data_IF_183427011719
#
_entry.id   IF_183427011719
#
_cell.length_a   1.000
_cell.length_b   1.000
_cell.length_c   1.000
_cell.angle_alpha   90.00
_cell.angle_beta   90.00
_cell.angle_gamma   90.00
#
_symmetry.space_group_name_H-M   'P 1'
#
loop_
_entity.id
_entity.type
_entity.pdbx_description
1 polymer ?
#
# COMPACT_ATOMS: atom_id res chain seq x y z
N UNK A 1 -20.55 35.22 11.47
CA UNK A 1 -18.99 34.25 11.81
C UNK A 1 -19.38 32.68 10.94
N UNK A 2 -19.03 32.24 9.84
CA UNK A 2 -19.03 31.31 9.36
C UNK A 2 -17.41 31.44 8.72
N UNK A 3 -16.56 30.67 9.27
CA UNK A 3 -15.42 30.24 8.46
C UNK A 3 -15.75 29.09 7.87
N UNK A 4 -16.14 28.94 6.87
CA UNK A 4 -15.99 27.87 6.12
C UNK A 4 -14.60 27.42 5.64
N UNK A 5 -14.14 26.44 6.55
CA UNK A 5 -12.78 25.91 7.10
C UNK A 5 -12.36 24.93 5.54
N UNK A 6 -12.04 25.56 4.35
CA UNK A 6 -11.76 25.06 3.28
C UNK A 6 -10.68 23.69 3.50
N UNK A 7 -10.94 22.70 3.65
CA UNK A 7 -10.22 21.79 3.47
C UNK A 7 -9.61 21.80 1.96
N UNK A 8 -8.42 22.31 1.84
CA UNK A 8 -7.76 22.50 0.61
C UNK A 8 -6.32 20.92 0.93
N UNK A 9 -7.03 19.55 0.63
CA UNK A 9 -6.60 18.73 0.47
C UNK A 9 -5.29 19.15 -0.74
N UNK A 10 -4.04 19.37 -0.25
CA UNK A 10 -3.19 19.69 -1.27
C UNK A 10 -2.60 19.18 -2.18
N UNK A 11 -2.66 19.48 -3.63
CA UNK A 11 -2.49 18.77 -4.88
C UNK A 11 -1.53 18.45 -4.88
N UNK A 12 -0.86 18.06 -3.77
CA UNK A 12 0.74 17.16 -3.65
C UNK A 12 0.02 15.84 -2.77
N UNK A 13 -0.95 15.66 -2.23
CA UNK A 13 -1.08 14.74 -1.33
C UNK A 13 -2.28 13.57 -2.38
N UNK A 14 -2.87 13.90 -3.24
CA UNK A 14 -3.47 13.40 -4.57
C UNK A 14 -2.46 12.84 -5.27
N UNK A 15 -1.58 13.77 -5.59
CA UNK A 15 -0.29 13.13 -6.10
C UNK A 15 1.01 11.92 -5.32
N UNK A 16 0.64 11.98 -4.34
CA UNK A 16 1.73 10.88 -3.80
C UNK A 16 0.70 9.80 -3.64
N UNK A 17 -0.64 9.77 -3.42
CA UNK A 17 -1.29 8.72 -4.09
C UNK A 17 -1.06 7.74 -5.04
N UNK A 18 -1.19 8.70 -5.99
CA UNK A 18 -1.28 8.37 -7.06
C UNK A 18 -0.30 6.99 -7.45
N UNK A 19 1.03 7.80 -7.03
CA UNK A 19 2.51 7.38 -7.42
C UNK A 19 2.86 6.07 -6.22
N UNK A 20 1.86 5.95 -5.04
CA UNK A 20 2.13 5.01 -4.36
C UNK A 20 0.89 3.68 -4.88
N UNK A 21 -0.10 4.37 -6.01
CA UNK A 21 -0.42 3.37 -6.21
C UNK A 21 0.17 2.88 -7.44
N UNK A 22 0.62 3.42 -8.28
CA UNK A 22 1.83 3.09 -9.37
C UNK A 22 2.76 2.06 -9.34
N UNK A 23 3.42 2.39 -8.19
CA UNK A 23 4.56 1.55 -7.48
C UNK A 23 3.74 0.34 -6.86
N UNK A 24 2.46 0.35 -6.19
CA UNK A 24 2.37 -0.94 -5.77
C UNK A 24 1.61 -1.88 -7.38
N UNK A 25 1.43 -1.11 -8.84
CA UNK A 25 1.51 -2.06 -9.59
C UNK A 25 2.27 -2.48 -10.12
N UNK A 26 3.28 -1.76 -10.33
CA UNK A 26 5.13 -2.22 -10.46
C UNK A 26 5.09 -3.43 -9.95
N UNK A 27 5.00 -3.35 -8.56
CA UNK A 27 5.67 -4.68 -7.51
C UNK A 27 5.05 -5.95 -7.71
N UNK A 28 3.56 -5.56 -8.08
CA UNK A 28 2.57 -6.42 -8.27
C UNK A 28 2.91 -7.25 -9.66
N UNK A 29 3.63 -6.85 -10.67
CA UNK A 29 3.60 -7.38 -11.78
C UNK A 29 5.43 -7.47 -11.67
N UNK A 30 6.21 -7.00 -10.93
CA UNK A 30 7.29 -8.10 -10.37
C UNK A 30 6.85 -9.26 -9.78
N UNK A 31 6.18 -9.48 -8.89
CA UNK A 31 5.80 -10.66 -8.25
C UNK A 31 5.10 -11.99 -9.34
N UNK A 32 4.50 -11.49 -10.11
CA UNK A 32 3.55 -12.63 -11.50
C UNK A 32 4.59 -12.94 -12.41
N UNK A 33 6.02 -12.46 -12.39
CA UNK A 33 7.28 -12.35 -13.34
C UNK A 33 7.64 -14.24 -12.81
N UNK A 34 7.31 -15.17 -13.63
CA UNK A 34 8.22 -16.26 -13.73
C UNK A 34 9.85 -16.05 -13.32
N UNK A 35 10.17 -15.09 -14.33
CA UNK A 35 12.12 -14.85 -14.14
C UNK A 35 12.22 -14.48 -12.85
N UNK A 36 11.65 -13.61 -12.40
CA UNK A 36 12.34 -13.04 -10.94
C UNK A 36 12.59 -14.61 -10.24
N UNK A 37 13.38 -14.72 -9.02
CA UNK A 37 13.59 -15.42 -8.18
C UNK A 37 13.20 -15.70 -6.89
N UNK A 38 12.99 -16.43 -6.16
CA UNK A 38 12.18 -16.70 -4.88
C UNK A 38 12.56 -15.52 -4.00
N UNK A 39 14.01 -15.13 -4.19
CA UNK A 39 14.65 -13.94 -3.25
C UNK A 39 14.48 -12.71 -3.49
N UNK A 40 14.00 -12.53 -5.11
CA UNK A 40 13.73 -11.29 -5.37
C UNK A 40 12.46 -11.13 -5.34
N UNK A 41 11.21 -11.78 -5.43
CA UNK A 41 9.85 -12.02 -5.33
C UNK A 41 9.81 -11.54 -3.70
N UNK A 42 10.09 -12.28 -2.67
CA UNK A 42 10.50 -12.01 -1.26
C UNK A 42 10.61 -10.54 -0.69
N UNK A 43 11.56 -10.11 -1.69
CA UNK A 43 12.41 -8.67 -1.61
C UNK A 43 11.19 -7.44 -2.04
N UNK A 44 10.31 -7.73 -3.19
CA UNK A 44 9.03 -7.35 -4.02
C UNK A 44 7.89 -7.69 -3.31
N UNK A 45 8.05 -8.41 -2.53
CA UNK A 45 6.60 -8.55 -1.53
C UNK A 45 6.65 -7.88 -0.20
N UNK A 46 7.90 -8.24 0.63
CA UNK A 46 7.89 -6.96 0.92
C UNK A 46 8.08 -5.29 0.86
N UNK A 47 8.90 -4.77 -0.25
CA UNK A 47 7.92 -3.43 -0.22
C UNK A 47 7.02 -3.18 -0.74
N UNK A 48 5.86 -4.24 -0.97
CA UNK A 48 4.73 -3.89 -1.37
C UNK A 48 3.94 -3.99 -0.45
N UNK A 49 4.58 -4.60 0.24
CA UNK A 49 3.81 -4.32 1.78
C UNK A 49 3.48 -3.53 2.72
N UNK A 50 4.92 -2.36 2.41
CA UNK A 50 5.55 -1.13 2.99
C UNK A 50 4.83 0.16 2.02
N UNK A 51 5.06 -0.39 0.74
CA UNK A 51 4.11 0.91 0.24
C UNK A 51 2.48 1.15 0.27
N UNK A 52 1.86 -0.44 0.23
CA UNK A 52 0.73 -0.11 0.55
C UNK A 52 -0.17 -0.07 2.20
N UNK A 53 1.30 -0.25 2.83
CA UNK A 53 0.83 0.75 4.18
C UNK A 53 1.23 1.92 4.51
N UNK A 54 2.04 2.54 3.39
CA UNK A 54 1.88 4.34 3.16
C UNK A 54 0.76 4.67 2.29
N UNK A 55 0.52 3.89 1.55
CA UNK A 55 -0.30 4.39 0.57
C UNK A 55 -1.90 4.75 2.04
N UNK A 56 -1.80 3.78 2.65
CA UNK A 56 -3.60 3.36 3.67
C UNK A 56 -3.05 4.67 4.74
N UNK A 57 -2.08 5.49 4.75
CA UNK A 57 -1.67 6.07 6.08
C UNK A 57 -2.41 7.97 5.08
N UNK A 58 -1.75 7.67 3.96
CA UNK A 58 -2.02 8.77 2.90
C UNK A 58 -3.68 9.02 2.43
N UNK A 59 -4.30 7.64 2.64
CA UNK A 59 -6.20 7.86 2.24
C UNK A 59 -6.32 8.19 3.60
N UNK A 60 -5.99 7.59 4.82
CA UNK A 60 -6.26 8.04 5.61
C UNK A 60 -6.27 9.73 6.46
N UNK A 61 -4.71 10.52 5.91
CA UNK A 61 -5.04 11.76 6.22
C UNK A 61 -5.89 12.83 5.23
N UNK A 62 -6.22 11.73 3.78
CA UNK A 62 -7.19 12.75 3.18
C UNK A 62 -8.35 12.29 3.60
N UNK A 63 -8.79 12.01 4.61
CA UNK A 63 -10.25 11.95 5.16
C UNK A 63 -11.54 10.58 4.16
N UNK A 64 -10.34 10.06 3.56
CA UNK A 64 -10.92 8.96 3.02
C UNK A 64 -11.34 7.57 3.89
N UNK A 65 -12.03 7.26 4.35
CA UNK A 65 -12.68 5.94 5.06
C UNK A 65 -12.03 4.66 4.41
N UNK A 66 -11.66 4.86 3.17
CA UNK A 66 -10.83 4.09 2.10
C UNK A 66 -9.87 3.18 3.13
N UNK A 67 -10.25 2.64 3.41
CA UNK A 67 -9.10 1.46 4.25
C UNK A 67 -8.42 0.53 3.26
N UNK A 68 -7.65 0.99 2.71
CA UNK A 68 -6.55 0.04 2.36
C UNK A 68 -6.06 -1.43 3.12
N UNK A 69 -7.14 -2.57 3.65
CA UNK A 69 -6.45 -3.32 4.75
C UNK A 69 -6.72 -4.83 3.97
N UNK A 70 -6.08 -5.89 4.94
CA UNK A 70 -5.59 -6.83 4.09
C UNK A 70 -6.51 -7.71 3.42
N UNK A 71 -7.73 -7.41 3.47
CA UNK A 71 -8.83 -7.89 2.17
C UNK A 71 -8.41 -7.53 0.59
N UNK A 72 -8.59 -6.14 0.86
CA UNK A 72 -8.00 -5.32 0.30
C UNK A 72 -6.93 -5.39 -1.01
N UNK A 73 -5.86 -5.91 0.35
CA UNK A 73 -4.62 -6.10 -0.02
C UNK A 73 -4.74 -7.29 -1.07
N UNK A 74 -5.38 -8.56 -0.17
CA UNK A 74 -4.97 -9.93 -0.99
C UNK A 74 -6.07 -10.05 -2.02
N UNK A 75 -7.01 -9.38 -2.30
CA UNK A 75 -7.55 -8.66 -3.57
C UNK A 75 -6.87 -8.18 -4.71
N UNK A 76 -5.81 -7.44 -4.24
CA UNK A 76 -5.10 -6.63 -5.55
C UNK A 76 -3.92 -7.64 -5.55
N UNK A 77 -3.54 -8.20 -4.39
CA UNK A 77 -2.36 -9.58 -4.80
C UNK A 77 -2.70 -10.87 -5.57
N UNK A 78 -4.20 -10.83 -5.74
CA UNK A 78 -4.68 -12.28 -7.10
C UNK A 78 -3.52 -12.23 -7.82
N UNK A 79 -3.60 -13.53 -8.04
CA UNK A 79 -2.85 -14.00 -8.77
C UNK A 79 -1.24 -14.61 -8.97
N UNK A 80 -0.40 -13.89 -7.53
CA UNK A 80 0.68 -14.08 -6.70
C UNK A 80 1.06 -15.38 -6.47
N UNK A 81 1.58 -15.88 -6.37
CA UNK A 81 2.18 -16.92 -5.51
C UNK A 81 1.35 -17.27 -4.22
N UNK A 82 1.13 -18.23 -3.42
CA UNK A 82 0.30 -18.57 -1.98
C UNK A 82 1.25 -18.57 -1.42
N UNK A 83 2.16 -18.84 -1.39
CA UNK A 83 3.75 -18.20 -0.15
C UNK A 83 3.89 -16.89 -0.39
N UNK A 84 4.02 -16.21 -1.53
CA UNK A 84 4.50 -14.93 -1.42
C UNK A 84 3.48 -13.84 -1.26
N UNK A 85 2.17 -14.08 -0.95
CA UNK A 85 1.18 -13.36 -1.16
C UNK A 85 0.95 -13.34 0.50
N UNK A 86 0.97 -14.29 0.98
CA UNK A 86 1.10 -14.88 2.60
C UNK A 86 2.12 -13.98 2.93
N UNK A 87 2.95 -14.15 2.77
CA UNK A 87 4.40 -12.79 3.23
C UNK A 87 3.86 -11.25 3.26
N UNK A 88 3.68 -10.75 2.01
CA UNK A 88 2.95 -9.53 1.74
C UNK A 88 2.06 -9.15 2.88
N UNK A 89 1.09 -10.08 2.70
CA UNK A 89 -0.08 -9.82 4.12
C UNK A 89 0.32 -9.86 5.26
N UNK A 90 0.98 -10.57 5.71
CA UNK A 90 1.97 -10.60 7.19
C UNK A 90 2.64 -9.22 7.34
N UNK A 91 3.56 -8.75 6.35
CA UNK A 91 4.23 -8.19 6.76
C UNK A 91 3.51 -6.56 6.40
N UNK A 92 2.94 -6.62 5.89
CA UNK A 92 1.77 -5.45 5.47
C UNK A 92 1.14 -5.08 6.83
N UNK A 93 0.62 -6.00 7.60
CA UNK A 93 0.30 -5.66 9.02
C UNK A 93 1.46 -5.42 10.15
N UNK A 94 2.29 -5.95 9.60
CA UNK A 94 3.72 -5.34 10.84
C UNK A 94 3.96 -3.71 10.24
N UNK A 95 4.10 -3.50 9.05
CA UNK A 95 4.15 -1.41 8.72
C UNK A 95 3.13 -1.28 9.20
N UNK A 96 2.01 -1.76 8.92
CA UNK A 96 0.80 -0.81 9.11
C UNK A 96 0.31 -0.54 10.74
N UNK A 97 0.92 -1.30 11.69
CA UNK A 97 1.09 -1.05 12.86
C UNK A 97 2.43 -0.38 13.44
N UNK A 98 3.16 -0.75 12.35
CA UNK A 98 4.38 0.30 12.97
C UNK A 98 4.43 1.66 12.63
N UNK A 99 3.61 2.03 11.92
CA UNK A 99 3.21 3.53 10.94
C UNK A 99 2.28 4.00 11.33
N UNK A 100 1.63 3.19 12.15
CA UNK A 100 0.32 4.09 13.42
C UNK A 100 1.21 4.08 14.67
N UNK A 101 2.30 3.58 14.56
CA UNK A 101 2.91 3.67 16.33
C UNK A 101 3.65 5.32 16.14
N UNK A 102 4.51 5.65 15.06
CA UNK A 102 5.18 6.86 14.85
C UNK A 102 4.19 7.76 14.97
N UNK A 103 3.75 8.17 16.23
CA UNK A 103 2.99 9.89 16.07
C UNK A 103 3.78 10.64 16.88
#
# INVERSE_FOLDING_TARGET
MTKHRSEKTPANLDKLIEMEWDILRDLKRMLQNPELSTAEKIRAANALAYHASVLNKLLSQKGESSQFNDASLGDFIQGVQPRIARLAVRDFRAWTKRLSLTR
#
